data_IF_064327734760
#
_entry.id   IF_064327734760
#
_cell.length_a   1.000
_cell.length_b   1.000
_cell.length_c   1.000
_cell.angle_alpha   90.00
_cell.angle_beta   90.00
_cell.angle_gamma   90.00
#
_symmetry.space_group_name_H-M   'P 1'
#
loop_
_entity.id
_entity.type
_entity.pdbx_description
1 polymer ?
#
# COMPACT_ATOMS: atom_id res chain seq x y z
N UNK A 1 7.16 -25.81 38.23
CA UNK A 1 7.54 -26.11 36.75
C UNK A 1 6.51 -26.24 35.64
N UNK A 2 5.23 -26.01 36.50
CA UNK A 2 4.48 -26.31 35.67
C UNK A 2 3.26 -24.89 35.32
N UNK A 3 3.46 -23.65 36.48
CA UNK A 3 2.84 -22.24 36.03
C UNK A 3 3.25 -21.91 34.38
N UNK A 4 4.31 -22.28 33.72
CA UNK A 4 4.67 -21.71 32.46
C UNK A 4 4.04 -22.56 31.02
N UNK A 5 3.32 -23.55 31.44
CA UNK A 5 2.31 -24.70 30.43
C UNK A 5 1.34 -24.09 29.63
N UNK A 6 0.69 -22.95 31.13
CA UNK A 6 -0.54 -22.73 31.00
C UNK A 6 -0.78 -21.44 30.51
N UNK A 7 0.37 -20.64 30.60
CA UNK A 7 0.28 -19.30 30.31
C UNK A 7 0.41 -19.62 28.48
N UNK A 8 1.11 -20.82 27.80
CA UNK A 8 1.90 -20.75 26.51
C UNK A 8 0.35 -21.13 26.10
N UNK A 9 -0.57 -22.04 26.10
CA UNK A 9 -1.37 -22.68 26.00
C UNK A 9 -2.61 -21.56 25.80
N UNK A 10 -2.75 -21.20 26.81
CA UNK A 10 -3.53 -19.43 26.70
C UNK A 10 -3.32 -18.81 25.69
N UNK A 11 -1.92 -18.31 25.37
CA UNK A 11 -1.59 -17.37 24.20
C UNK A 11 -2.06 -18.14 23.17
N UNK A 12 -1.94 -19.31 22.85
CA UNK A 12 -1.66 -20.01 21.43
C UNK A 12 -3.35 -20.35 21.33
N UNK A 13 -4.22 -20.41 22.38
CA UNK A 13 -5.66 -20.48 22.15
C UNK A 13 -6.12 -18.84 21.84
N UNK A 14 -5.09 -17.90 22.04
CA UNK A 14 -6.01 -16.47 22.07
C UNK A 14 -5.16 -16.01 20.52
N UNK A 15 -4.63 -16.59 20.08
CA UNK A 15 -3.74 -16.39 18.97
C UNK A 15 -4.60 -17.35 17.53
N UNK A 16 -4.83 -18.31 17.88
CA UNK A 16 -5.63 -18.93 17.05
C UNK A 16 -6.95 -18.32 16.86
N UNK A 17 -8.05 -18.17 18.17
CA UNK A 17 -9.31 -17.26 18.18
C UNK A 17 -9.16 -16.08 17.28
N UNK A 18 -8.02 -15.20 17.22
CA UNK A 18 -7.66 -13.87 16.78
C UNK A 18 -7.92 -14.34 15.20
N UNK A 19 -7.04 -15.22 14.73
CA UNK A 19 -7.17 -15.52 12.84
C UNK A 19 -8.20 -16.63 12.53
N UNK A 20 -8.89 -16.94 13.30
CA UNK A 20 -9.98 -17.33 12.84
C UNK A 20 -11.25 -16.54 12.67
N UNK A 21 -11.26 -15.57 13.39
CA UNK A 21 -12.08 -14.37 13.24
C UNK A 21 -11.48 -13.56 12.01
N UNK A 22 -10.14 -13.08 11.69
CA UNK A 22 -9.41 -12.49 11.06
C UNK A 22 -10.14 -13.16 9.50
N UNK A 23 -9.84 -14.35 9.68
CA UNK A 23 -10.31 -15.76 8.33
C UNK A 23 -11.68 -15.28 7.99
N UNK A 24 -12.62 -15.41 8.43
CA UNK A 24 -13.73 -15.15 8.50
C UNK A 24 -14.14 -13.53 8.08
N UNK A 25 -13.66 -12.87 8.70
CA UNK A 25 -13.70 -11.34 8.23
C UNK A 25 -13.16 -10.94 6.74
N UNK A 26 -12.08 -11.90 6.73
CA UNK A 26 -11.85 -11.37 5.07
C UNK A 26 -12.39 -12.51 4.27
N UNK A 27 -13.05 -13.60 4.64
CA UNK A 27 -14.16 -14.21 3.56
C UNK A 27 -15.41 -13.42 3.49
N UNK A 28 -15.80 -12.62 4.45
CA UNK A 28 -16.81 -11.39 4.60
C UNK A 28 -16.74 -10.41 3.04
N UNK A 29 -15.18 -9.88 3.71
CA UNK A 29 -15.42 -8.68 2.89
C UNK A 29 -14.95 -9.31 0.83
N UNK A 30 -14.75 -10.21 0.95
CA UNK A 30 -14.11 -10.91 -0.10
C UNK A 30 -15.87 -11.08 -0.80
N UNK A 31 -16.52 -12.23 -0.16
CA UNK A 31 -17.88 -12.00 -0.49
C UNK A 31 -18.86 -10.90 -0.78
N UNK A 32 -18.47 -9.76 0.25
CA UNK A 32 -19.12 -8.51 -0.36
C UNK A 32 -18.22 -7.97 -1.71
N UNK A 33 -17.64 -7.79 -1.61
CA UNK A 33 -16.33 -7.47 -3.19
C UNK A 33 -17.19 -8.42 -4.19
N UNK A 34 -17.60 -9.63 -4.24
CA UNK A 34 -18.07 -10.20 -5.07
C UNK A 34 -19.53 -10.04 -5.72
N UNK A 35 -20.55 -9.90 -4.45
CA UNK A 35 -21.72 -9.25 -4.65
C UNK A 35 -21.32 -8.18 -4.96
N UNK A 36 -20.84 -6.95 -4.56
CA UNK A 36 -20.91 -5.67 -5.10
C UNK A 36 -20.22 -5.24 -6.46
N UNK A 37 -19.25 -6.32 -7.18
CA UNK A 37 -18.74 -6.68 -8.65
C UNK A 37 -20.03 -7.01 -9.58
N UNK A 38 -21.06 -7.96 -8.76
CA UNK A 38 -22.08 -8.42 -9.12
C UNK A 38 -23.31 -7.75 -9.48
N UNK A 39 -23.84 -6.55 -8.85
CA UNK A 39 -24.45 -5.49 -8.83
C UNK A 39 -24.18 -4.52 -9.46
N UNK A 40 -22.67 -3.76 -9.14
CA UNK A 40 -22.08 -2.72 -10.33
C UNK A 40 -22.51 -3.57 -11.94
N UNK A 41 -22.59 -4.74 -12.34
CA UNK A 41 -22.44 -5.68 -13.43
C UNK A 41 -23.79 -5.61 -13.92
N UNK A 42 -24.79 -5.68 -12.90
CA UNK A 42 -26.08 -6.08 -13.23
C UNK A 42 -26.83 -4.32 -13.68
N UNK A 43 -26.62 -3.43 -12.61
CA UNK A 43 -26.85 -1.89 -13.24
C UNK A 43 -26.21 -1.62 -14.57
N UNK A 44 -25.50 -2.00 -15.45
CA UNK A 44 -24.88 -2.06 -16.38
C UNK A 44 -25.78 -2.29 -17.67
N UNK A 45 -26.55 -2.85 -17.27
CA UNK A 45 -28.20 -3.47 -18.16
C UNK A 45 -29.04 -2.62 -18.09
N UNK A 46 -29.51 -1.81 -17.41
CA UNK A 46 -31.13 -1.13 -16.83
C UNK A 46 -31.11 0.03 -17.15
N UNK A 47 -29.89 1.07 -17.68
CA UNK A 47 -30.28 2.41 -17.75
C UNK A 47 -29.77 3.11 -19.11
N UNK A 48 -30.18 3.13 -19.57
CA UNK A 48 -29.55 4.50 -21.29
C UNK A 48 -31.31 4.01 -22.78
N UNK A 49 -32.37 4.66 -21.70
CA UNK A 49 -33.50 4.94 -22.74
C UNK A 49 -33.58 6.61 -22.54
N UNK A 50 -32.50 7.43 -22.89
CA UNK A 50 -32.62 8.76 -23.56
C UNK A 50 -32.58 9.36 -24.22
N UNK A 51 -33.36 9.86 -24.64
CA UNK A 51 -34.15 10.84 -25.77
C UNK A 51 -33.12 11.15 -27.31
N UNK A 52 -33.39 10.94 -28.05
CA UNK A 52 -32.98 11.41 -29.10
C UNK A 52 -33.06 12.87 -29.67
N UNK A 53 -32.00 13.48 -29.74
CA UNK A 53 -32.24 14.28 -30.94
C UNK A 53 -31.07 15.56 -30.82
N UNK A 54 -29.46 15.29 -30.20
CA UNK A 54 -28.46 16.01 -30.18
C UNK A 54 -27.71 15.48 -30.38
N UNK A 55 -27.27 14.25 -30.50
CA UNK A 55 -26.50 12.51 -30.42
C UNK A 55 -25.41 12.31 -31.16
N UNK A 56 -25.72 13.33 -32.50
CA UNK A 56 -24.42 12.73 -33.38
C UNK A 56 -23.20 13.85 -33.60
N UNK A 57 -23.33 14.76 -33.63
CA UNK A 57 -22.10 15.61 -33.19
C UNK A 57 -21.60 15.33 -31.59
N UNK A 58 -22.64 15.01 -30.66
CA UNK A 58 -21.86 14.69 -29.44
C UNK A 58 -21.14 13.13 -29.28
N UNK A 59 -21.65 12.69 -29.48
CA UNK A 59 -21.42 11.15 -29.88
C UNK A 59 -19.77 11.22 -30.48
N UNK A 60 -19.30 11.74 -32.00
CA UNK A 60 -18.13 12.10 -32.31
C UNK A 60 -17.33 12.79 -31.61
N UNK A 61 -17.97 13.74 -31.14
CA UNK A 61 -16.70 14.56 -30.15
C UNK A 61 -16.43 13.43 -28.96
N UNK A 62 -17.32 13.12 -28.40
CA UNK A 62 -16.92 12.05 -27.08
C UNK A 62 -16.17 10.59 -27.70
N UNK A 63 -16.46 10.56 -28.82
CA UNK A 63 -15.46 9.43 -29.19
C UNK A 63 -14.10 9.56 -29.78
N UNK A 64 -14.07 11.02 -29.81
CA UNK A 64 -12.70 11.89 -30.46
C UNK A 64 -11.81 11.88 -28.86
N UNK A 65 -12.51 12.74 -28.43
CA UNK A 65 -12.08 12.85 -26.78
C UNK A 65 -11.58 11.66 -25.69
N UNK A 66 -12.42 10.61 -26.51
CA UNK A 66 -12.08 9.56 -25.29
C UNK A 66 -10.84 8.65 -26.23
N UNK A 67 -10.97 8.93 -27.76
CA UNK A 67 -10.00 7.95 -28.61
C UNK A 67 -8.35 8.68 -28.38
N UNK A 68 -8.30 9.48 -28.01
CA UNK A 68 -7.31 10.75 -27.36
C UNK A 68 -7.15 10.76 -26.15
N UNK A 69 -7.86 10.51 -25.62
CA UNK A 69 -7.52 10.27 -24.00
C UNK A 69 -6.57 8.89 -23.45
N UNK A 70 -7.60 7.71 -24.26
CA UNK A 70 -7.14 6.72 -24.34
C UNK A 70 -5.75 6.46 -25.18
N UNK A 71 -4.97 6.64 -24.92
CA UNK A 71 -3.46 6.41 -25.71
C UNK A 71 -2.59 6.11 -24.55
N UNK A 72 -2.63 5.58 -23.59
CA UNK A 72 -1.66 5.61 -22.75
C UNK A 72 -2.98 3.94 -22.13
N UNK A 73 -1.98 2.79 -21.85
CA UNK A 73 -2.32 1.51 -21.11
C UNK A 73 -3.09 2.60 -19.72
N UNK A 74 -3.66 2.24 -18.92
CA UNK A 74 -4.04 2.47 -17.49
C UNK A 74 -2.93 1.84 -16.76
N UNK A 75 -1.92 3.08 -15.92
CA UNK A 75 -0.99 2.84 -15.12
C UNK A 75 -1.67 2.74 -13.90
N UNK A 76 -1.45 1.61 -12.73
CA UNK A 76 -1.59 1.48 -11.83
C UNK A 76 0.00 1.40 -10.82
N UNK A 77 -0.01 2.42 -9.71
CA UNK A 77 1.13 1.94 -8.99
C UNK A 77 0.60 1.47 -7.52
N UNK A 78 1.60 0.15 -7.45
CA UNK A 78 1.47 0.02 -5.68
C UNK A 78 2.47 -0.14 -5.11
N UNK A 79 1.92 0.26 -3.95
CA UNK A 79 2.41 0.74 -2.85
C UNK A 79 2.59 -0.39 -1.31
N UNK A 80 3.43 -0.03 -0.73
CA UNK A 80 3.70 -1.07 0.71
C UNK A 80 4.06 0.07 1.86
N UNK A 81 3.40 0.12 2.82
CA UNK A 81 3.90 0.97 3.72
C UNK A 81 4.56 0.00 5.26
N UNK A 82 5.22 0.66 5.82
CA UNK A 82 5.70 0.60 7.32
C UNK A 82 7.10 -1.03 7.14
N UNK A 83 7.86 -1.44 6.04
CA UNK A 83 8.55 -2.02 6.14
C UNK A 83 9.62 -1.35 6.30
N UNK A 84 10.86 -2.24 5.96
CA UNK A 84 10.98 -3.56 5.70
C UNK A 84 10.75 -4.69 6.94
N UNK A 85 9.92 -5.66 6.81
CA UNK A 85 10.12 -6.64 7.68
C UNK A 85 10.43 -7.97 7.30
N UNK A 86 11.37 -8.45 8.01
CA UNK A 86 12.23 -9.14 7.78
C UNK A 86 11.33 -10.84 7.94
N UNK A 87 10.56 -11.07 8.02
CA UNK A 87 9.77 -12.17 8.14
C UNK A 87 8.45 -11.91 6.48
N UNK A 88 8.36 -10.75 5.90
CA UNK A 88 6.97 -10.77 4.99
C UNK A 88 8.03 -9.72 3.97
N UNK A 89 8.92 -8.85 3.64
CA UNK A 89 9.46 -8.09 2.73
C UNK A 89 10.15 -9.02 1.54
N UNK A 90 10.90 -10.50 1.99
CA UNK A 90 11.35 -11.25 1.35
C UNK A 90 10.66 -11.87 0.77
N UNK A 91 9.14 -12.16 1.20
CA UNK A 91 8.06 -13.00 0.18
C UNK A 91 7.69 -12.24 -0.80
N UNK A 92 7.68 -10.68 -0.34
CA UNK A 92 6.61 -9.72 -1.06
C UNK A 92 7.71 -9.66 -2.44
N UNK A 93 9.16 -9.74 -1.74
CA UNK A 93 9.88 -9.19 -3.32
C UNK A 93 10.11 -10.28 -4.31
N UNK A 94 10.31 -11.61 -3.73
CA UNK A 94 9.86 -13.02 -4.39
C UNK A 94 9.28 -12.55 -5.19
N UNK A 95 7.59 -12.23 -4.79
CA UNK A 95 6.33 -12.69 -5.53
C UNK A 95 6.40 -11.80 -6.39
N UNK A 96 6.91 -10.18 -6.43
CA UNK A 96 7.01 -9.19 -7.30
C UNK A 96 7.70 -9.20 -8.34
N UNK A 97 9.13 -10.37 -8.05
CA UNK A 97 10.39 -10.57 -9.59
C UNK A 97 9.72 -11.70 -10.18
N UNK A 98 8.97 -12.91 -9.37
CA UNK A 98 8.39 -13.40 -10.16
C UNK A 98 7.59 -12.75 -11.28
N UNK A 99 6.94 -11.56 -10.90
CA UNK A 99 5.77 -11.35 -11.93
C UNK A 99 6.34 -10.01 -12.49
N UNK A 100 7.68 -10.20 -12.41
CA UNK A 100 8.00 -9.19 -13.09
C UNK A 100 7.45 -7.38 -12.29
N UNK A 101 7.16 -7.00 -11.99
CA UNK A 101 6.21 -6.67 -11.23
C UNK A 101 6.95 -4.80 -10.22
N UNK A 102 7.12 -3.81 -10.19
CA UNK A 102 8.04 -2.80 -9.55
C UNK A 102 6.69 -1.92 -8.56
N UNK A 103 7.09 -2.10 -7.57
CA UNK A 103 6.31 -1.30 -6.06
C UNK A 103 7.01 -0.09 -5.74
N UNK A 104 6.21 0.52 -4.99
CA UNK A 104 7.09 1.62 -4.14
C UNK A 104 6.91 1.47 -2.40
N UNK A 105 7.95 1.51 -1.78
CA UNK A 105 8.00 0.69 -0.71
C UNK A 105 8.10 2.28 0.30
N UNK A 106 7.02 3.01 0.81
CA UNK A 106 7.43 3.54 2.02
C UNK A 106 7.90 3.00 3.48
N UNK A 107 9.04 3.34 3.28
CA UNK A 107 9.95 2.60 4.85
C UNK A 107 10.11 3.45 5.78
N UNK A 108 9.75 3.11 7.14
CA UNK A 108 9.61 3.35 8.63
C UNK A 108 11.33 3.02 8.98
N UNK A 109 11.96 4.28 8.96
CA UNK A 109 13.41 4.66 9.24
C UNK A 109 14.41 3.76 10.40
N UNK A 110 13.60 3.55 11.49
CA UNK A 110 14.39 2.28 12.62
C UNK A 110 14.07 1.19 12.02
N UNK A 111 13.12 0.39 11.16
CA UNK A 111 13.06 -0.77 10.50
C UNK A 111 14.12 -0.59 9.54
N UNK A 112 14.19 0.36 8.39
CA UNK A 112 14.75 0.10 7.75
C UNK A 112 16.40 0.28 8.16
N UNK A 113 16.60 0.69 9.23
CA UNK A 113 18.23 0.70 9.88
C UNK A 113 18.19 -0.48 10.64
N UNK A 114 17.55 -1.49 10.81
CA UNK A 114 17.42 -2.54 11.77
C UNK A 114 17.37 -3.75 10.64
N UNK A 115 17.22 -3.38 9.59
CA UNK A 115 17.32 -4.34 8.45
C UNK A 115 17.18 -4.00 6.83
N UNK A 116 19.07 -3.45 6.98
CA UNK A 116 19.83 -3.14 5.95
C UNK A 116 19.66 -3.67 4.60
N UNK A 117 19.84 -4.61 4.67
CA UNK A 117 19.83 -5.75 3.71
C UNK A 117 18.69 -5.97 2.73
N UNK A 118 17.61 -5.41 3.13
CA UNK A 118 16.48 -5.66 2.40
C UNK A 118 16.39 -4.39 2.08
N UNK A 119 16.45 -2.88 2.50
CA UNK A 119 16.14 -2.25 2.22
C UNK A 119 17.50 -1.79 0.94
N UNK A 120 18.28 -2.19 0.73
CA UNK A 120 19.37 -2.91 -0.51
C UNK A 120 18.62 -3.45 -1.35
N UNK A 121 18.28 -4.64 -1.06
CA UNK A 121 17.19 -5.50 -1.75
C UNK A 121 16.61 -5.00 -3.06
N UNK A 122 15.42 -4.08 -1.82
CA UNK A 122 14.48 -3.80 -2.57
C UNK A 122 15.10 -2.39 -3.80
N UNK A 123 15.98 -1.38 -3.38
CA UNK A 123 16.57 -0.98 -4.38
C UNK A 123 17.21 -1.45 -5.53
N UNK A 124 17.88 -2.53 -5.20
CA UNK A 124 18.69 -3.63 -6.04
C UNK A 124 17.84 -4.03 -7.11
N UNK A 125 16.36 -4.37 -6.99
CA UNK A 125 15.41 -5.16 -7.24
C UNK A 125 14.58 -4.04 -8.57
N UNK A 126 14.85 -2.89 -8.20
CA UNK A 126 14.30 -1.27 -8.94
C UNK A 126 13.51 -0.92 -8.63
N UNK A 127 12.99 -1.18 -7.54
CA UNK A 127 12.01 -0.28 -6.79
C UNK A 127 11.90 1.09 -5.91
N UNK A 128 11.24 1.58 -5.91
CA UNK A 128 11.18 3.07 -5.42
C UNK A 128 10.70 3.10 -3.88
N UNK A 129 11.78 3.75 -3.42
CA UNK A 129 11.84 3.63 -2.18
C UNK A 129 11.46 5.28 -1.39
N UNK A 130 10.84 5.13 -0.30
CA UNK A 130 10.16 6.35 0.14
C UNK A 130 10.32 6.51 1.90
N UNK A 131 9.60 7.67 1.87
CA UNK A 131 9.79 8.06 3.41
C UNK A 131 8.57 8.07 4.22
N UNK A 132 8.37 6.95 5.60
CA UNK A 132 7.30 6.96 5.99
C UNK A 132 7.52 7.03 7.36
N UNK A 133 8.70 8.13 7.88
CA UNK A 133 8.61 8.78 9.61
C UNK A 133 10.09 7.12 10.09
N UNK A 134 10.54 7.91 10.50
CA UNK A 134 11.36 7.06 11.87
C UNK A 134 11.28 6.12 12.66
N UNK A 135 9.94 6.56 13.97
CA UNK A 135 9.16 6.37 14.34
C UNK A 135 7.94 6.36 14.00
N UNK A 136 7.28 6.10 12.90
CA UNK A 136 6.14 5.95 12.09
C UNK A 136 5.00 7.23 13.25
N UNK A 137 5.83 8.32 13.93
CA UNK A 137 4.83 9.15 14.43
C UNK A 137 3.58 9.83 13.07
N UNK A 138 2.64 10.46 14.22
CA UNK A 138 1.24 11.30 12.90
C UNK A 138 2.15 12.88 13.14
N UNK A 139 2.46 12.98 12.05
CA UNK A 139 3.81 14.46 12.42
C UNK A 139 2.57 15.42 12.42
N UNK A 140 1.66 15.43 12.28
CA UNK A 140 0.43 16.81 12.79
C UNK A 140 0.37 16.86 14.16
N UNK A 141 0.98 15.79 15.12
CA UNK A 141 0.32 15.47 16.51
C UNK A 141 2.05 16.15 17.04
N UNK A 142 3.06 16.16 16.63
CA UNK A 142 4.25 16.36 17.29
C UNK A 142 4.67 17.96 16.89
N UNK A 143 5.69 18.54 17.58
CA UNK A 143 6.58 19.80 16.87
C UNK A 143 6.74 19.64 15.80
N UNK A 144 7.16 21.10 15.16
CA UNK A 144 7.86 20.77 13.65
C UNK A 144 8.77 20.10 13.97
N UNK A 145 9.76 20.57 14.95
CA UNK A 145 11.40 20.50 14.71
C UNK A 145 11.30 18.68 14.97
N UNK A 146 10.71 18.32 15.59
CA UNK A 146 10.64 16.58 15.97
C UNK A 146 10.05 16.04 14.52
N UNK A 147 8.78 16.66 14.08
CA UNK A 147 8.24 15.93 12.54
C UNK A 147 9.48 15.81 11.50
N UNK A 148 10.40 17.08 11.49
CA UNK A 148 11.61 17.61 10.72
C UNK A 148 12.64 16.49 10.69
N UNK A 149 12.50 15.89 12.14
CA UNK A 149 13.67 15.27 13.00
C UNK A 149 13.35 13.72 12.26
N UNK A 150 12.46 13.49 12.61
CA UNK A 150 11.89 11.87 11.90
C UNK A 150 11.85 12.13 10.68
N UNK A 151 11.99 12.84 9.76
CA UNK A 151 12.12 12.40 8.09
C UNK A 151 13.30 12.63 7.77
N UNK A 152 14.56 13.89 8.49
CA UNK A 152 15.69 13.73 7.95
C UNK A 152 16.42 12.69 8.42
N UNK A 153 16.10 12.10 9.92
CA UNK A 153 16.58 10.50 10.72
C UNK A 153 16.33 9.15 9.06
N UNK A 154 15.15 9.49 8.96
CA UNK A 154 15.03 8.59 7.93
C UNK A 154 15.77 8.45 6.66
N UNK A 155 15.44 9.64 6.04
CA UNK A 155 16.10 9.90 4.66
C UNK A 155 17.67 9.99 4.85
N UNK A 156 18.24 9.75 6.12
CA UNK A 156 19.80 9.59 6.15
C UNK A 156 20.06 8.38 6.17
N UNK A 157 19.09 7.22 6.88
CA UNK A 157 19.19 5.96 6.91
C UNK A 157 18.73 5.14 5.37
N UNK A 158 18.03 5.73 4.72
CA UNK A 158 17.55 4.95 3.16
C UNK A 158 18.93 5.46 2.37
N UNK A 159 19.13 6.70 2.44
CA UNK A 159 20.34 7.48 1.79
C UNK A 159 21.54 6.93 2.05
N UNK A 160 21.99 6.15 3.24
CA UNK A 160 23.01 5.38 3.56
C UNK A 160 23.62 4.01 3.31
N UNK A 161 22.46 3.29 3.01
CA UNK A 161 21.73 2.08 2.55
C UNK A 161 21.86 2.02 1.11
N UNK A 162 20.94 3.02 0.54
CA UNK A 162 21.11 2.48 -1.00
C UNK A 162 21.88 3.60 -1.68
N UNK A 163 22.79 4.67 -1.34
CA UNK A 163 23.61 5.53 -1.88
C UNK A 163 22.55 7.02 -2.78
N UNK A 164 20.97 6.73 -3.15
CA UNK A 164 19.98 7.69 -3.56
C UNK A 164 19.76 8.59 -2.68
N UNK A 165 19.07 9.40 -2.91
CA UNK A 165 18.36 10.43 -2.47
C UNK A 165 16.44 9.87 -2.45
N UNK A 166 16.15 10.62 -1.12
CA UNK A 166 15.07 10.13 -0.82
C UNK A 166 14.06 11.31 -1.25
N UNK A 167 13.17 10.88 -2.61
CA UNK A 167 12.42 11.73 -3.30
C UNK A 167 11.02 11.92 -2.90
N UNK A 168 10.35 10.88 -2.38
CA UNK A 168 8.97 10.82 -1.99
C UNK A 168 8.88 10.59 -0.26
N UNK A 169 7.85 11.18 0.13
CA UNK A 169 7.64 10.59 0.99
C UNK A 169 5.82 10.21 1.31
N UNK A 170 5.34 9.73 2.35
CA UNK A 170 3.77 9.37 2.90
C UNK A 170 4.19 9.52 4.33
N UNK A 171 3.29 10.22 4.70
CA UNK A 171 2.70 10.57 6.13
C UNK A 171 2.52 9.51 6.68
N UNK A 172 2.68 8.84 8.01
CA UNK A 172 2.04 7.87 8.42
C UNK A 172 0.70 8.79 8.87
N UNK A 173 -0.53 7.45 9.00
CA UNK A 173 -1.64 7.97 8.75
C UNK A 173 -2.32 8.96 8.04
N UNK A 174 -1.52 9.00 7.00
CA UNK A 174 -2.28 10.05 5.79
C UNK A 174 -2.67 11.18 6.46
N UNK A 175 -2.04 11.93 7.39
CA UNK A 175 -2.67 13.22 8.02
C UNK A 175 -1.32 14.07 7.42
N UNK A 176 -1.66 15.39 6.53
CA UNK A 176 -0.67 16.43 6.28
C UNK A 176 -1.00 17.52 7.02
N UNK A 177 -2.25 17.75 6.91
CA UNK A 177 -2.47 19.64 8.14
C UNK A 177 -2.85 19.10 9.26
N UNK A 178 -2.15 20.31 10.13
CA UNK A 178 -2.85 20.42 11.39
C UNK A 178 -4.29 21.04 11.63
#
# INVERSE_FOLDING_TARGET
MELNRDYESAAIYKWRKKRKKAFVLFICIVGICFLVTRMVRVEDKTTVKVHNMHTEQNEKAIRYVASNMIKEDPKIAITFDDGPSPVWTPQLLDGLKERNVKATFFLIGENAKNNPELVKREAEEGHLIGNHTYHHVEITRVPDETAQEEILMTNEVITGITGEEVSYMRPPFGVWQK
#
